data_IF_521204616763
#
_entry.id   IF_521204616763
#
_cell.length_a   1.000
_cell.length_b   1.000
_cell.length_c   1.000
_cell.angle_alpha   90.00
_cell.angle_beta   90.00
_cell.angle_gamma   90.00
#
_symmetry.space_group_name_H-M   'P 1'
#
loop_
_entity.id
_entity.type
_entity.pdbx_description
1 polymer ?
#
# COMPACT_ATOMS: atom_id res chain seq x y z
N UNK A 1 3.63 20.31 -4.58
CA UNK A 1 4.02 18.65 -4.37
C UNK A 1 3.65 18.34 -2.79
N UNK A 2 2.95 16.79 -3.16
CA UNK A 2 2.23 16.80 -1.95
C UNK A 2 2.61 16.55 -0.55
N UNK A 3 4.24 16.23 -0.66
CA UNK A 3 5.01 15.93 0.65
C UNK A 3 4.97 17.69 1.30
N UNK A 4 5.29 18.66 0.58
CA UNK A 4 5.69 19.78 0.79
C UNK A 4 4.21 20.54 1.36
N UNK A 5 3.22 20.32 0.69
CA UNK A 5 2.10 21.12 1.59
C UNK A 5 1.44 20.19 2.58
N UNK A 6 2.22 19.30 2.79
CA UNK A 6 2.10 18.32 4.65
C UNK A 6 2.81 18.43 5.09
N UNK A 7 4.22 19.77 5.21
CA UNK A 7 5.18 19.60 5.95
C UNK A 7 6.06 18.36 6.28
N UNK A 8 6.33 17.44 5.03
CA UNK A 8 6.97 15.94 4.70
C UNK A 8 8.03 16.08 3.74
N UNK A 9 8.26 17.62 3.64
CA UNK A 9 9.32 17.91 2.32
C UNK A 9 10.65 17.31 2.29
N UNK A 10 11.33 17.33 3.52
CA UNK A 10 12.47 17.27 3.38
C UNK A 10 12.69 15.02 4.18
N UNK A 11 11.58 14.77 3.87
CA UNK A 11 11.83 12.96 4.15
C UNK A 11 12.28 12.66 2.70
N UNK A 12 13.08 11.23 2.84
CA UNK A 12 13.29 10.31 2.13
C UNK A 12 12.18 10.08 1.34
N UNK A 13 12.01 8.87 0.42
CA UNK A 13 11.36 8.63 -0.12
C UNK A 13 10.67 7.26 0.52
N UNK A 14 11.40 6.39 0.85
CA UNK A 14 11.52 5.46 2.41
C UNK A 14 10.47 6.27 3.53
N UNK A 15 11.32 7.21 4.36
CA UNK A 15 9.97 7.29 5.08
C UNK A 15 9.21 8.27 4.76
N UNK A 16 8.86 8.53 3.67
CA UNK A 16 7.10 8.76 3.07
C UNK A 16 6.65 8.05 2.72
N UNK A 17 7.02 6.25 2.59
CA UNK A 17 5.85 5.28 2.50
C UNK A 17 5.89 5.09 3.80
N UNK A 18 6.66 5.39 5.07
CA UNK A 18 6.60 4.40 6.10
C UNK A 18 5.66 6.15 7.34
N UNK A 19 5.34 7.00 6.82
CA UNK A 19 4.29 7.97 7.61
C UNK A 19 2.71 7.99 7.41
N UNK A 20 2.07 7.48 8.86
CA UNK A 20 0.79 7.50 8.67
C UNK A 20 -0.07 8.33 7.77
N UNK A 21 0.53 9.64 8.05
CA UNK A 21 -0.56 10.97 7.00
C UNK A 21 -0.27 10.26 5.72
N UNK A 22 0.61 9.64 5.17
CA UNK A 22 0.37 9.05 3.76
C UNK A 22 -0.52 7.59 3.70
N UNK A 23 0.04 6.74 4.42
CA UNK A 23 -0.99 5.94 4.78
C UNK A 23 -2.15 6.07 4.43
N UNK A 24 -2.78 7.08 5.68
CA UNK A 24 -3.87 7.25 5.95
C UNK A 24 -5.07 8.03 4.71
N UNK A 25 -3.62 8.99 4.20
CA UNK A 25 -4.52 9.53 2.79
C UNK A 25 -4.74 8.80 1.51
N UNK A 26 -4.00 7.74 1.41
CA UNK A 26 -4.14 6.86 0.11
C UNK A 26 -5.20 5.95 0.30
N UNK A 27 -5.41 5.43 1.38
CA UNK A 27 -6.27 4.80 1.92
C UNK A 27 -7.90 5.78 1.94
N UNK A 28 -7.85 6.66 2.00
CA UNK A 28 -9.20 7.18 1.89
C UNK A 28 -9.64 7.74 0.19
N UNK A 29 -8.43 7.66 -0.01
CA UNK A 29 -8.63 8.32 -2.05
C UNK A 29 -8.89 6.54 -2.16
N UNK A 30 -8.59 5.33 -2.16
CA UNK A 30 -8.86 4.16 -2.25
C UNK A 30 -9.97 4.03 -2.14
N UNK A 31 -10.78 4.23 -0.87
CA UNK A 31 -12.12 4.30 -0.33
C UNK A 31 -12.96 4.91 -1.14
N UNK A 32 -12.57 6.54 -1.51
CA UNK A 32 -13.08 7.24 -2.45
C UNK A 32 -13.87 6.77 -3.96
N UNK A 33 -12.85 6.39 -4.58
CA UNK A 33 -12.48 5.16 -5.90
C UNK A 33 -13.25 4.22 -6.08
N UNK A 34 -12.80 3.38 -4.93
CA UNK A 34 -13.92 2.40 -4.84
C UNK A 34 -15.09 2.34 -5.10
N UNK A 35 -16.06 3.49 -3.88
CA UNK A 35 -17.83 4.07 -3.94
C UNK A 35 -17.69 4.67 -5.27
N UNK A 36 -16.76 5.11 -5.79
CA UNK A 36 -16.86 5.67 -7.43
C UNK A 36 -17.58 4.68 -8.26
N UNK A 37 -16.68 3.63 -7.71
CA UNK A 37 -16.55 2.29 -8.99
C UNK A 37 -17.28 1.52 -8.50
N UNK A 38 -18.76 2.07 -7.69
CA UNK A 38 -19.36 0.97 -7.47
C UNK A 38 -19.27 -0.52 -6.57
N UNK A 39 -17.90 -0.65 -6.01
CA UNK A 39 -17.65 -1.54 -5.39
C UNK A 39 -18.59 -1.68 -4.19
N UNK A 40 -18.60 -2.65 -3.64
CA UNK A 40 -19.47 -3.08 -2.53
C UNK A 40 -18.90 -2.81 -1.40
N UNK A 41 -19.20 -2.64 -0.19
CA UNK A 41 -18.28 -2.40 0.92
C UNK A 41 -17.59 -3.27 1.43
N UNK A 42 -17.23 -4.65 1.12
CA UNK A 42 -16.43 -5.72 1.48
C UNK A 42 -15.55 -5.89 0.60
N UNK A 43 -15.52 -5.03 -0.74
CA UNK A 43 -14.25 -5.03 -1.86
C UNK A 43 -13.78 -4.19 -1.52
N UNK A 44 -13.96 -3.02 -0.54
CA UNK A 44 -13.59 -1.55 -0.15
C UNK A 44 -12.51 -2.09 0.73
N UNK A 45 -11.31 -1.55 0.72
CA UNK A 45 -10.07 -1.79 1.45
C UNK A 45 -10.14 -1.10 2.58
N UNK A 46 -9.78 -2.26 3.70
CA UNK A 46 -9.95 -1.43 4.71
C UNK A 46 -8.61 -0.81 6.25
N UNK A 47 -7.64 -1.37 5.33
CA UNK A 47 -6.29 -0.79 5.77
C UNK A 47 -5.38 -1.09 4.57
N UNK A 48 -4.30 -0.45 4.65
CA UNK A 48 -3.14 -0.67 3.27
C UNK A 48 -1.71 -0.49 4.36
N UNK A 49 -0.99 -1.05 3.40
CA UNK A 49 0.85 -1.26 3.78
C UNK A 49 1.32 -0.69 2.41
N UNK A 50 2.28 0.63 2.58
CA UNK A 50 2.94 1.18 1.18
C UNK A 50 4.04 1.02 1.76
N UNK A 51 4.92 0.16 0.49
CA UNK A 51 6.04 -0.23 0.70
C UNK A 51 6.62 0.74 -0.13
N UNK A 52 8.44 0.85 0.20
CA UNK A 52 9.56 1.98 -0.85
C UNK A 52 9.77 0.93 -1.60
N UNK A 53 9.99 -0.21 -1.39
CA UNK A 53 10.44 -0.99 -2.63
C UNK A 53 9.50 -1.70 -3.75
N UNK A 54 9.81 -1.13 -5.18
CA UNK A 54 9.27 -1.61 -6.20
C UNK A 54 9.10 -2.85 -6.33
N UNK A 55 7.81 -3.73 -6.60
CA UNK A 55 7.77 -5.06 -7.08
C UNK A 55 8.25 -5.12 -8.83
N UNK A 56 9.54 -6.04 -8.85
CA UNK A 56 10.32 -6.89 -9.52
C UNK A 56 10.51 -7.73 -10.38
N UNK A 57 11.17 -7.96 -10.99
CA UNK A 57 11.52 -9.43 -11.52
C UNK A 57 12.86 -9.36 -10.82
N UNK A 58 13.67 -8.73 -10.06
CA UNK A 58 14.87 -9.07 -9.69
C UNK A 58 14.48 -9.75 -8.11
N UNK A 59 13.83 -8.82 -7.53
CA UNK A 59 12.82 -9.33 -6.63
C UNK A 59 11.71 -10.76 -6.00
N UNK A 60 11.73 -11.43 -6.92
CA UNK A 60 10.55 -12.64 -7.38
C UNK A 60 9.21 -12.27 -6.95
N UNK A 61 9.01 -11.03 -7.15
CA UNK A 61 7.74 -10.57 -7.21
C UNK A 61 6.79 -10.11 -8.08
N UNK A 62 7.37 -10.58 -9.35
CA UNK A 62 6.96 -10.19 -10.93
C UNK A 62 7.31 -10.99 -11.75
N UNK A 63 6.53 -11.72 -12.33
CA UNK A 63 6.36 -12.80 -13.47
C UNK A 63 7.03 -11.97 -14.68
N UNK A 64 7.87 -12.61 -16.10
CA UNK A 64 9.26 -11.78 -17.03
C UNK A 64 8.07 -11.15 -17.68
N UNK A 65 6.67 -11.41 -17.93
CA UNK A 65 5.48 -10.65 -18.54
C UNK A 65 4.83 -9.38 -17.62
N UNK A 66 5.59 -8.98 -16.14
CA UNK A 66 5.43 -8.28 -15.35
C UNK A 66 3.80 -8.26 -14.96
N UNK A 67 3.36 -9.32 -14.53
CA UNK A 67 2.67 -9.78 -13.64
C UNK A 67 3.22 -10.16 -12.16
N UNK A 68 2.24 -9.80 -10.86
CA UNK A 68 2.12 -10.42 -10.01
C UNK A 68 2.28 -11.69 -10.09
N UNK A 69 3.42 -12.38 -8.77
CA UNK A 69 3.41 -13.78 -8.16
C UNK A 69 3.00 -13.40 -6.71
N UNK A 70 1.28 -13.78 -6.96
CA UNK A 70 0.96 -14.02 -5.57
C UNK A 70 1.26 -14.48 -4.05
N UNK A 71 1.47 -15.80 -4.61
CA UNK A 71 2.25 -16.41 -3.38
C UNK A 71 3.62 -15.75 -2.91
N UNK A 72 4.58 -15.47 -3.67
CA UNK A 72 5.52 -14.89 -3.27
C UNK A 72 5.65 -13.32 -2.40
N UNK A 73 4.49 -12.55 -3.33
CA UNK A 73 3.89 -11.56 -2.53
C UNK A 73 3.40 -11.73 -1.48
N UNK A 74 2.52 -12.60 -1.05
CA UNK A 74 2.00 -13.03 0.26
C UNK A 74 2.91 -13.36 1.76
N UNK A 75 3.95 -14.23 0.95
CA UNK A 75 5.23 -14.56 1.82
C UNK A 75 6.40 -13.94 2.51
N UNK A 76 6.32 -12.84 1.15
CA UNK A 76 7.39 -11.30 1.67
C UNK A 76 6.69 -10.28 2.62
N UNK A 77 4.88 -10.40 2.58
CA UNK A 77 4.49 -9.38 3.50
C UNK A 77 3.86 -9.65 4.14
N UNK A 78 3.83 -11.10 4.66
CA UNK A 78 2.94 -11.98 5.59
C UNK A 78 2.47 -11.34 6.83
N UNK A 79 3.88 -10.44 7.37
CA UNK A 79 4.19 -10.23 8.61
C UNK A 79 3.01 -8.48 8.80
N UNK A 80 3.61 -8.31 7.78
CA UNK A 80 2.66 -6.92 7.68
C UNK A 80 1.36 -6.72 7.47
N UNK A 81 0.62 -8.02 6.71
CA UNK A 81 -0.43 -8.33 6.39
C UNK A 81 -1.33 -8.99 7.84
N UNK A 82 -0.26 -9.84 8.71
CA UNK A 82 -0.89 -10.04 9.82
C UNK A 82 -1.22 -8.81 10.82
N UNK A 83 -0.28 -8.07 10.83
CA UNK A 83 -0.25 -6.78 11.75
C UNK A 83 -1.94 -5.60 11.20
N UNK A 84 -1.70 -5.63 10.10
CA UNK A 84 -3.00 -4.79 9.14
C UNK A 84 -4.31 -5.23 9.85
N UNK A 85 -4.17 -6.74 9.88
CA UNK A 85 -5.77 -7.47 10.48
C UNK A 85 -5.69 -7.33 11.93
N UNK A 86 -4.71 -7.18 12.84
CA UNK A 86 -4.62 -6.76 14.12
C UNK A 86 -4.99 -5.67 14.86
N UNK A 87 -4.20 -4.40 13.55
CA UNK A 87 -4.89 -3.13 13.84
C UNK A 87 -6.63 -2.92 13.35
N UNK A 88 -7.12 -3.78 12.79
CA UNK A 88 -8.74 -3.42 12.36
C UNK A 88 -9.61 -4.23 13.44
N UNK A 89 -8.90 -5.08 14.18
CA UNK A 89 -10.00 -6.35 14.85
C UNK A 89 -10.27 -5.17 16.35
#
# INVERSE_FOLDING_TARGET
>A
LWANENKLGNKSYEELCAEPLVRTTLQKELAVFGKESDLKGFEILKNIYVTHEQFSIENDLLTPTFKLKRHQAKEKYDTEIERMYKEIA
#
